data_IF_527072369750
#
_entry.id   IF_527072369750
#
_cell.length_a   1.000
_cell.length_b   1.000
_cell.length_c   1.000
_cell.angle_alpha   90.00
_cell.angle_beta   90.00
_cell.angle_gamma   90.00
#
_symmetry.space_group_name_H-M   'P 1'
#
loop_
_entity.id
_entity.type
_entity.pdbx_description
1 polymer ?
#
# COMPACT_ATOMS: atom_id res chain seq x y z
N UNK A 1 -18.89 12.71 15.64
CA UNK A 1 -20.45 12.45 15.80
C UNK A 1 -20.55 11.62 16.68
N UNK A 2 -20.04 10.44 17.32
CA UNK A 2 -20.28 9.72 18.52
C UNK A 2 -20.16 9.58 19.57
N UNK A 3 -19.83 11.16 19.86
CA UNK A 3 -20.03 11.34 21.42
C UNK A 3 -21.16 12.71 21.23
N UNK A 4 -21.95 13.46 20.39
CA UNK A 4 -22.85 14.13 20.51
C UNK A 4 -24.07 13.29 20.50
N UNK A 5 -24.19 12.29 20.61
CA UNK A 5 -25.28 11.05 20.46
C UNK A 5 -25.58 10.79 22.08
N UNK A 6 -24.90 11.08 22.88
CA UNK A 6 -24.68 10.51 24.63
C UNK A 6 -25.09 12.11 25.49
N UNK A 7 -25.25 13.54 24.30
CA UNK A 7 -26.17 14.06 25.51
C UNK A 7 -27.23 14.92 24.89
N UNK A 8 -27.45 14.53 23.53
CA UNK A 8 -28.85 15.13 22.99
C UNK A 8 -30.10 14.55 22.96
N UNK A 9 -31.09 15.01 23.87
CA UNK A 9 -32.63 14.03 24.08
C UNK A 9 -33.53 14.45 22.45
N UNK A 10 -32.85 13.42 21.33
CA UNK A 10 -33.54 13.04 20.09
C UNK A 10 -33.02 11.36 20.32
N UNK A 11 -34.64 10.39 19.66
CA UNK A 11 -34.45 9.10 19.77
C UNK A 11 -33.51 8.34 18.23
N UNK A 12 -32.06 8.54 18.57
CA UNK A 12 -31.32 7.87 17.72
C UNK A 12 -31.34 6.89 17.62
N UNK A 13 -31.48 5.86 16.31
CA UNK A 13 -31.30 5.32 15.62
C UNK A 13 -30.39 4.43 15.72
N UNK A 14 -29.27 4.04 16.83
CA UNK A 14 -28.12 4.09 17.17
C UNK A 14 -27.32 2.45 16.76
N UNK A 15 -28.10 1.90 16.07
CA UNK A 15 -27.80 0.78 15.57
C UNK A 15 -26.50 0.77 14.46
N UNK A 16 -26.58 1.81 13.54
CA UNK A 16 -26.30 1.36 12.66
C UNK A 16 -24.31 1.97 12.29
N UNK A 17 -24.06 3.26 13.22
CA UNK A 17 -22.31 3.83 12.94
C UNK A 17 -21.32 3.33 13.42
N UNK A 18 -21.00 2.33 14.52
CA UNK A 18 -20.09 1.96 14.66
C UNK A 18 -20.27 0.26 13.59
N UNK A 19 -21.27 -0.36 13.38
CA UNK A 19 -21.16 -0.66 12.06
C UNK A 19 -20.77 -0.91 10.48
N UNK A 20 -20.77 0.43 10.63
CA UNK A 20 -20.40 1.51 8.95
C UNK A 20 -18.76 1.72 9.20
N UNK A 21 -18.45 2.25 10.66
CA UNK A 21 -17.05 2.14 10.93
C UNK A 21 -16.43 1.16 10.57
N UNK A 22 -17.34 0.03 11.66
CA UNK A 22 -16.40 -1.73 11.33
C UNK A 22 -16.16 -2.06 9.74
N UNK A 23 -17.82 -2.01 8.84
CA UNK A 23 -17.63 -2.54 7.49
C UNK A 23 -16.78 -1.09 6.97
N UNK A 24 -16.87 0.21 6.97
CA UNK A 24 -15.35 0.51 6.67
C UNK A 24 -14.40 0.44 6.42
N UNK A 25 -14.22 -0.34 7.89
CA UNK A 25 -12.25 -0.62 8.06
C UNK A 25 -12.20 -2.40 7.46
N UNK A 26 -13.20 -2.84 7.60
CA UNK A 26 -13.18 -3.92 6.60
C UNK A 26 -13.21 -4.05 5.17
N UNK A 27 -13.75 -3.30 4.78
CA UNK A 27 -14.17 -2.91 3.10
C UNK A 27 -12.56 -2.20 2.81
N UNK A 28 -12.13 -1.28 3.38
CA UNK A 28 -10.59 -0.88 3.30
C UNK A 28 -9.50 -1.89 3.48
N UNK A 29 -9.51 -2.41 4.13
CA UNK A 29 -8.92 -4.18 4.31
C UNK A 29 -8.94 -4.82 3.05
N UNK A 30 -9.55 -5.10 2.65
CA UNK A 30 -10.66 -6.12 1.74
C UNK A 30 -9.96 -4.93 0.16
N UNK A 31 -10.11 -4.30 0.15
CA UNK A 31 -9.57 -3.43 -0.96
C UNK A 31 -7.83 -3.52 -1.06
N UNK A 32 -7.57 -3.21 0.56
CA UNK A 32 -6.08 -3.27 0.07
C UNK A 32 -5.40 -4.30 -0.26
N UNK A 33 -5.73 -6.01 0.38
CA UNK A 33 -5.99 -7.01 0.14
C UNK A 33 -5.74 -7.38 -1.83
N UNK A 34 -7.06 -7.16 -2.15
CA UNK A 34 -7.40 -6.68 -3.23
C UNK A 34 -6.46 -6.17 -4.26
N UNK A 35 -6.01 -5.11 -3.96
CA UNK A 35 -4.79 -4.35 -4.60
C UNK A 35 -3.76 -4.67 -4.87
N UNK A 36 -3.36 -5.47 -3.58
CA UNK A 36 -1.83 -6.37 -3.07
C UNK A 36 -2.15 -7.17 -4.29
N UNK A 37 -3.39 -7.85 -4.43
CA UNK A 37 -2.94 -9.17 -4.97
C UNK A 37 -2.77 -9.23 -7.10
N UNK A 38 -3.65 -8.22 -7.46
CA UNK A 38 -3.52 -7.34 -8.06
C UNK A 38 -1.98 -6.55 -8.93
N UNK A 39 -1.55 -6.31 -7.89
CA UNK A 39 -0.24 -5.85 -8.09
C UNK A 39 1.01 -6.90 -7.91
N UNK A 40 0.43 -7.70 -7.73
CA UNK A 40 1.62 -8.86 -7.50
C UNK A 40 1.44 -9.57 -8.80
N UNK A 41 0.08 -10.07 -9.57
CA UNK A 41 -0.39 -10.38 -10.63
C UNK A 41 0.30 -9.40 -11.66
N UNK A 42 -0.12 -8.53 -12.04
CA UNK A 42 0.65 -7.56 -12.86
C UNK A 42 2.28 -7.78 -12.82
N UNK A 43 2.87 -7.43 -11.60
CA UNK A 43 4.41 -7.76 -11.76
C UNK A 43 4.85 -8.89 -12.26
N UNK A 44 4.15 -10.20 -11.50
CA UNK A 44 4.63 -11.66 -12.38
C UNK A 44 4.26 -11.16 -13.83
N UNK A 45 3.06 -10.75 -14.62
CA UNK A 45 2.77 -10.41 -16.16
C UNK A 45 3.91 -9.69 -16.61
N UNK A 46 4.30 -8.74 -16.31
CA UNK A 46 5.33 -7.97 -16.72
C UNK A 46 6.39 -8.59 -16.61
N UNK A 47 7.07 -9.80 -15.99
CA UNK A 47 8.05 -9.91 -15.57
C UNK A 47 8.49 -11.53 -16.60
N UNK A 48 7.35 -11.74 -16.55
CA UNK A 48 7.02 -12.93 -17.75
C UNK A 48 6.92 -12.58 -19.31
N UNK A 49 7.09 -11.65 -19.53
CA UNK A 49 6.72 -10.87 -20.76
C UNK A 49 8.13 -10.50 -21.26
N UNK A 50 9.10 -9.38 -20.29
CA UNK A 50 10.12 -9.71 -20.16
C UNK A 50 11.43 -10.57 -20.29
N UNK A 51 10.66 -11.34 -19.56
CA UNK A 51 11.95 -12.59 -19.49
C UNK A 51 11.31 -14.23 -19.91
N UNK A 52 10.74 -13.92 -20.98
CA UNK A 52 10.10 -15.26 -21.82
C UNK A 52 11.09 -16.59 -21.29
N UNK A 53 12.21 -16.61 -21.38
CA UNK A 53 13.18 -17.71 -21.33
C UNK A 53 13.87 -18.13 -19.95
N UNK A 54 12.76 -17.50 -18.74
CA UNK A 54 12.75 -17.47 -17.60
C UNK A 54 11.43 -18.57 -17.31
N UNK A 55 10.62 -19.26 -17.95
CA UNK A 55 9.64 -19.67 -18.30
C UNK A 55 9.03 -20.31 -19.26
N UNK A 56 9.59 -20.35 -20.21
CA UNK A 56 9.64 -21.12 -21.45
C UNK A 56 11.08 -21.60 -21.98
N UNK A 57 11.81 -22.53 -21.16
CA UNK A 57 13.15 -22.89 -21.50
C UNK A 57 13.05 -23.87 -22.96
N UNK A 58 12.60 -23.88 -23.44
CA UNK A 58 12.42 -24.69 -24.89
C UNK A 58 12.54 -24.05 -26.22
N UNK A 59 12.37 -22.33 -25.71
CA UNK A 59 12.92 -21.32 -27.15
C UNK A 59 14.08 -21.33 -27.37
N UNK A 60 15.48 -21.12 -26.40
CA UNK A 60 16.75 -21.59 -26.60
C UNK A 60 17.25 -23.31 -27.04
N UNK A 61 16.29 -23.82 -26.63
CA UNK A 61 16.60 -25.43 -27.55
C UNK A 61 16.37 -25.35 -29.23
N UNK A 62 15.24 -24.67 -29.80
CA UNK A 62 14.68 -24.16 -30.87
C UNK A 62 15.75 -23.80 -31.51
N UNK A 63 16.51 -22.71 -30.67
CA UNK A 63 17.43 -21.53 -31.66
C UNK A 63 19.09 -22.35 -31.63
N UNK A 64 18.96 -22.95 -31.12
CA UNK A 64 20.09 -23.65 -30.53
C UNK A 64 20.35 -24.99 -31.64
N UNK A 65 19.80 -25.88 -32.07
CA UNK A 65 19.46 -26.77 -33.34
C UNK A 65 20.19 -26.40 -34.83
N UNK A 66 20.46 -24.89 -34.96
CA UNK A 66 20.20 -24.60 -36.23
C UNK A 66 21.79 -24.34 -36.76
N UNK A 67 23.18 -24.84 -36.08
CA UNK A 67 24.39 -25.16 -36.29
C UNK A 67 24.66 -26.83 -36.96
N UNK A 68 25.88 -26.43 -38.23
CA UNK A 68 25.62 -27.53 -38.82
C UNK A 68 26.55 -29.30 -38.29
N UNK A 69 25.62 -30.05 -38.59
CA UNK A 69 26.13 -31.00 -37.83
C UNK A 69 26.67 -32.16 -38.29
N UNK A 70 28.10 -32.38 -37.59
CA UNK A 70 28.95 -33.23 -38.12
C UNK A 70 28.78 -34.48 -37.08
N UNK A 71 28.32 -35.90 -38.37
CA UNK A 71 27.72 -37.02 -37.98
C UNK A 71 29.22 -37.35 -37.13
N UNK A 72 28.56 -38.32 -35.82
CA UNK A 72 29.79 -39.76 -35.49
C UNK A 72 29.12 -40.59 -34.79
N UNK A 73 28.87 -41.67 -34.99
CA UNK A 73 28.06 -43.11 -34.64
C UNK A 73 28.95 -43.50 -33.47
N UNK A 74 28.53 -44.04 -32.79
CA UNK A 74 28.86 -45.75 -32.42
C UNK A 74 28.14 -45.99 -30.81
N UNK A 75 27.62 -46.89 -30.71
CA UNK A 75 26.74 -47.59 -29.67
C UNK A 75 27.61 -48.17 -28.96
N UNK A 76 26.34 -48.39 -27.73
CA UNK A 76 25.85 -49.79 -26.78
C UNK A 76 25.44 -49.76 -25.91
N UNK A 77 24.01 -50.75 -25.56
CA UNK A 77 23.64 -51.56 -24.86
C UNK A 77 23.20 -51.13 -23.64
N UNK A 78 21.47 -51.71 -23.45
CA UNK A 78 20.61 -51.24 -22.41
C UNK A 78 21.30 -51.28 -20.73
N UNK A 79 19.99 -50.61 -19.91
CA UNK A 79 19.49 -50.76 -18.69
C UNK A 79 18.31 -50.38 -18.75
N UNK A 80 17.39 -50.34 -17.99
CA UNK A 80 16.13 -50.17 -17.77
C UNK A 80 16.09 -49.82 -16.52
N UNK A 81 16.29 -48.59 -16.19
CA UNK A 81 16.12 -47.57 -14.86
C UNK A 81 15.24 -46.55 -15.56
N UNK A 82 14.13 -46.17 -15.65
CA UNK A 82 13.51 -45.02 -15.88
C UNK A 82 13.65 -44.17 -15.16
N UNK A 83 14.18 -43.20 -14.75
CA UNK A 83 14.44 -41.97 -14.30
C UNK A 83 12.85 -41.67 -14.26
N UNK A 84 12.00 -41.50 -14.12
CA UNK A 84 10.87 -40.16 -14.17
C UNK A 84 11.24 -38.78 -14.18
N UNK A 85 11.69 -38.30 -15.68
CA UNK A 85 12.20 -36.82 -15.21
C UNK A 85 10.62 -36.49 -15.23
N UNK A 86 10.17 -35.86 -13.66
CA UNK A 86 9.12 -34.86 -13.40
C UNK A 86 10.05 -33.98 -14.10
N UNK A 87 9.06 -33.46 -15.45
CA UNK A 87 9.77 -31.57 -15.10
C UNK A 87 9.53 -30.53 -14.07
N UNK A 88 10.60 -30.56 -13.16
CA UNK A 88 10.73 -29.63 -12.16
C UNK A 88 10.11 -28.09 -12.89
N UNK A 89 8.92 -28.02 -12.82
CA UNK A 89 8.00 -26.75 -12.57
C UNK A 89 9.25 -25.74 -12.00
N UNK A 90 10.20 -24.95 -13.17
CA UNK A 90 10.82 -23.70 -12.97
C UNK A 90 9.94 -23.05 -11.39
N UNK A 91 10.93 -22.64 -10.10
CA UNK A 91 9.84 -22.00 -9.15
C UNK A 91 9.97 -20.59 -10.32
N UNK A 92 9.35 -19.86 -9.67
CA UNK A 92 9.00 -18.64 -9.76
C UNK A 92 10.62 -17.99 -9.10
N UNK A 93 11.17 -16.69 -10.12
CA UNK A 93 12.34 -16.49 -9.64
C UNK A 93 12.44 -15.80 -8.13
N UNK A 94 12.86 -16.55 -6.67
CA UNK A 94 13.12 -15.76 -5.77
C UNK A 94 12.90 -13.89 -5.85
N UNK A 95 11.98 -13.43 -4.58
CA UNK A 95 11.98 -12.39 -4.75
C UNK A 95 13.40 -11.18 -4.73
N UNK A 96 14.64 -12.15 -4.48
CA UNK A 96 16.18 -11.65 -4.85
C UNK A 96 16.00 -11.45 -6.23
N UNK A 97 16.14 -12.29 -7.28
CA UNK A 97 16.35 -12.09 -8.59
C UNK A 97 15.98 -10.83 -9.16
N UNK A 98 14.56 -10.88 -9.04
CA UNK A 98 13.96 -9.64 -9.62
C UNK A 98 14.24 -8.19 -9.55
N UNK A 99 14.82 -7.67 -7.39
CA UNK A 99 15.24 -7.07 -6.81
C UNK A 99 17.01 -6.94 -7.95
N UNK A 100 17.36 -8.09 -7.95
CA UNK A 100 18.93 -7.96 -8.26
C UNK A 100 18.94 -7.47 -10.08
N UNK A 101 17.64 -7.88 -10.72
CA UNK A 101 17.65 -7.24 -11.66
C UNK A 101 17.24 -5.53 -11.83
N UNK A 102 16.49 -5.48 -10.97
CA UNK A 102 15.70 -4.12 -11.01
C UNK A 102 16.94 -3.09 -10.54
N UNK A 103 17.73 -3.52 -10.09
CA UNK A 103 18.75 -2.57 -8.94
C UNK A 103 19.83 -2.24 -10.05
N UNK A 104 20.06 -3.30 -10.71
CA UNK A 104 21.60 -3.29 -11.52
C UNK A 104 21.03 -2.88 -13.17
N UNK A 105 20.03 -2.49 -13.53
CA UNK A 105 19.58 -1.89 -14.47
C UNK A 105 19.42 -0.57 -14.38
N UNK A 106 20.48 0.81 -14.92
CA UNK A 106 20.73 2.41 -14.50
C UNK A 106 19.72 2.76 -15.31
N UNK A 107 18.56 2.62 -16.56
CA UNK A 107 17.67 3.05 -16.71
C UNK A 107 16.81 3.05 -16.46
N UNK A 108 16.34 2.12 -15.82
CA UNK A 108 14.59 1.70 -15.46
C UNK A 108 14.62 2.46 -14.02
N UNK A 109 15.23 2.63 -13.17
CA UNK A 109 15.17 3.96 -11.66
C UNK A 109 14.93 5.44 -12.45
N UNK A 110 15.63 5.41 -13.00
CA UNK A 110 15.89 6.91 -13.84
C UNK A 110 14.33 7.35 -14.71
N UNK A 111 13.88 6.14 -15.73
CA UNK A 111 12.97 6.34 -16.40
C UNK A 111 11.68 6.05 -15.55
N UNK A 112 11.31 5.51 -14.69
CA UNK A 112 10.22 5.79 -13.34
C UNK A 112 10.06 6.75 -12.72
N UNK A 113 11.43 7.15 -12.44
CA UNK A 113 11.44 8.64 -11.50
C UNK A 113 10.91 9.95 -12.86
N UNK A 114 11.57 9.63 -13.99
CA UNK A 114 10.64 10.53 -15.01
C UNK A 114 9.52 10.35 -14.95
N UNK A 115 8.86 9.23 -15.09
CA UNK A 115 7.54 8.96 -15.57
C UNK A 115 6.75 9.64 -13.80
N UNK A 116 7.21 9.19 -12.79
CA UNK A 116 6.61 10.07 -11.37
C UNK A 116 6.09 11.31 -11.37
N UNK A 117 7.49 11.86 -11.86
CA UNK A 117 7.58 13.21 -11.94
C UNK A 117 6.50 14.07 -12.71
N UNK A 118 6.78 13.45 -14.18
CA UNK A 118 5.88 14.03 -15.14
C UNK A 118 4.27 13.67 -14.43
N UNK A 119 3.63 12.82 -13.92
CA UNK A 119 2.42 12.79 -13.84
C UNK A 119 2.28 13.65 -12.67
N UNK A 120 3.16 13.46 -11.63
CA UNK A 120 3.36 14.60 -10.52
C UNK A 120 3.03 15.66 -10.97
N UNK A 121 3.45 16.29 -12.37
CA UNK A 121 3.41 17.33 -12.91
C UNK A 121 1.91 18.07 -13.56
N UNK A 122 1.51 17.24 -14.55
CA UNK A 122 0.43 16.97 -15.11
C UNK A 122 -0.87 16.68 -14.02
N UNK A 123 -0.79 16.64 -12.84
CA UNK A 123 -1.67 16.68 -11.54
C UNK A 123 -1.58 17.35 -10.90
N UNK A 124 -0.46 18.00 -10.67
CA UNK A 124 -0.49 19.40 -10.30
C UNK A 124 -1.44 20.96 -11.34
N UNK A 125 -0.89 20.40 -12.32
CA UNK A 125 -1.08 21.48 -13.91
C UNK A 125 -2.81 21.11 -13.73
N UNK A 126 -3.12 20.55 -13.90
CA UNK A 126 -5.11 20.10 -13.84
C UNK A 126 -5.45 20.26 -12.54
N UNK A 127 -5.10 20.07 -11.29
CA UNK A 127 -5.85 20.13 -10.32
C UNK A 127 -5.95 22.14 -9.61
N UNK A 128 -4.99 22.64 -10.30
CA UNK A 128 -4.63 23.98 -10.54
C UNK A 128 -5.75 24.78 -11.67
N UNK A 129 -5.78 24.20 -12.70
CA UNK A 129 -6.83 24.77 -13.51
C UNK A 129 -8.39 24.60 -13.09
N UNK A 130 -8.42 22.86 -12.33
CA UNK A 130 -9.58 22.97 -12.28
C UNK A 130 -10.00 23.77 -10.98
N UNK A 131 -9.08 23.87 -10.20
CA UNK A 131 -9.66 24.56 -8.97
C UNK A 131 -10.05 25.83 -9.40
N UNK A 132 -9.34 26.72 -10.41
CA UNK A 132 -9.98 27.98 -10.89
C UNK A 132 -10.64 27.63 -11.77
N UNK A 133 -11.07 26.77 -12.74
CA UNK A 133 -12.71 26.61 -12.66
C UNK A 133 -14.02 26.01 -11.65
N UNK A 134 -13.94 25.99 -10.72
CA UNK A 134 -14.78 25.53 -9.50
C UNK A 134 -15.40 26.47 -8.62
N UNK A 135 -15.99 27.28 -9.18
CA UNK A 135 -16.77 28.24 -8.17
C UNK A 135 -17.84 27.93 -7.22
N UNK A 136 -18.42 27.06 -7.20
CA UNK A 136 -18.93 26.51 -6.15
C UNK A 136 -18.78 25.71 -5.16
N UNK A 137 -16.50 25.77 -5.45
CA UNK A 137 -15.99 25.04 -4.84
C UNK A 137 -16.75 23.14 -3.99
N UNK A 138 -17.33 22.77 -4.86
CA UNK A 138 -18.20 21.75 -4.62
C UNK A 138 -17.54 20.45 -4.39
N UNK A 139 -16.18 20.40 -5.47
CA UNK A 139 -15.42 19.19 -5.66
C UNK A 139 -14.42 19.67 -5.53
N UNK A 140 -13.62 20.77 -5.50
CA UNK A 140 -12.33 21.58 -5.33
C UNK A 140 -11.70 20.20 -4.07
N UNK A 141 -12.40 19.95 -3.09
CA UNK A 141 -11.76 19.00 -2.30
C UNK A 141 -10.35 18.09 -2.58
N UNK A 142 -11.40 17.11 -4.19
CA UNK A 142 -10.55 16.36 -4.73
C UNK A 142 -9.32 16.91 -5.33
N UNK A 143 -9.24 17.97 -5.86
CA UNK A 143 -8.29 18.95 -6.48
C UNK A 143 -6.80 19.15 -5.51
N UNK A 144 -7.62 19.77 -4.07
CA UNK A 144 -6.65 19.76 -3.46
C UNK A 144 -5.86 18.34 -2.73
N UNK A 145 -6.74 17.55 -2.65
CA UNK A 145 -5.94 16.05 -2.28
C UNK A 145 -5.35 15.95 -3.46
N UNK A 146 -5.12 16.05 -4.77
CA UNK A 146 -3.92 15.33 -5.14
C UNK A 146 -2.72 16.31 -5.34
N UNK A 147 -3.26 17.75 -5.18
CA UNK A 147 -2.19 18.75 -4.93
C UNK A 147 -1.47 18.26 -3.26
N UNK A 148 -2.04 18.12 -2.08
CA UNK A 148 -1.53 18.06 -0.98
C UNK A 148 -0.93 16.42 -0.62
N UNK A 149 -1.62 15.60 -1.35
CA UNK A 149 -1.47 13.70 -1.74
C UNK A 149 0.31 13.18 -1.21
N UNK A 150 1.06 14.24 -2.67
CA UNK A 150 2.73 14.23 -2.27
C UNK A 150 3.46 14.46 -0.72
N UNK A 151 2.96 14.96 -0.02
CA UNK A 151 3.58 15.89 1.47
C UNK A 151 3.32 14.20 2.06
N UNK A 152 2.45 13.88 2.07
CA UNK A 152 2.06 12.68 3.12
C UNK A 152 2.73 11.68 2.46
N UNK A 153 3.17 10.96 1.26
CA UNK A 153 3.57 10.16 0.68
C UNK A 153 5.32 10.36 0.82
N UNK A 154 5.55 11.42 1.06
CA UNK A 154 7.40 11.93 1.53
C UNK A 154 7.08 11.75 2.64
N UNK A 155 6.55 11.91 3.86
CA UNK A 155 6.44 12.25 4.98
C UNK A 155 6.05 10.50 5.65
N UNK A 156 5.75 9.74 5.10
CA UNK A 156 5.54 8.50 5.47
C UNK A 156 6.53 7.43 4.54
N UNK A 157 7.36 8.08 3.57
CA UNK A 157 8.47 7.19 2.83
C UNK A 157 9.35 7.79 3.91
N UNK A 158 9.72 9.22 4.44
CA UNK A 158 10.69 9.36 6.06
C UNK A 158 10.19 8.50 6.93
N UNK A 159 9.02 8.20 7.12
CA UNK A 159 8.84 7.26 8.76
C UNK A 159 9.26 6.04 8.42
N UNK A 160 9.26 5.36 7.12
CA UNK A 160 9.56 4.01 7.14
C UNK A 160 11.18 3.50 7.20
N UNK A 161 12.10 4.95 7.57
CA UNK A 161 13.47 4.47 7.64
C UNK A 161 13.21 3.98 9.37
N UNK A 162 12.42 4.27 10.07
CA UNK A 162 12.42 3.81 11.60
C UNK A 162 11.64 2.19 11.61
N UNK A 163 10.99 1.75 10.75
CA UNK A 163 10.48 0.60 11.00
C UNK A 163 11.82 -0.25 11.04
N UNK A 164 11.91 -1.19 12.37
CA UNK A 164 12.87 -1.92 12.73
C UNK A 164 14.05 -1.33 13.59
N UNK A 165 13.77 0.04 13.49
CA UNK A 165 14.67 0.93 14.29
C UNK A 165 14.78 1.12 15.99
N UNK A 166 13.68 0.36 16.60
CA UNK A 166 13.35 0.20 17.87
C UNK A 166 14.40 -0.25 18.86
N UNK A 167 15.16 -0.42 19.70
CA UNK A 167 16.02 -0.52 20.71
C UNK A 167 15.60 -1.94 21.11
N UNK A 168 16.78 -3.18 20.89
CA UNK A 168 16.32 -4.21 22.02
C UNK A 168 15.53 -5.32 21.44
N UNK A 169 14.48 -6.13 22.38
CA UNK A 169 13.55 -6.51 22.08
C UNK A 169 12.49 -6.01 21.10
N UNK A 170 12.25 -4.37 20.58
CA UNK A 170 11.38 -4.28 20.20
C UNK A 170 11.75 -3.72 18.60
N UNK A 171 12.96 -4.08 17.90
CA UNK A 171 13.35 -3.93 16.96
C UNK A 171 12.28 -4.82 16.32
N UNK A 172 11.37 -5.90 16.12
CA UNK A 172 10.96 -6.34 15.34
C UNK A 172 9.26 -5.44 15.14
N UNK A 173 9.34 -4.52 15.26
CA UNK A 173 8.06 -3.55 15.36
C UNK A 173 8.49 -2.30 14.67
N UNK A 174 7.44 -2.60 13.18
CA UNK A 174 7.62 -1.60 12.27
C UNK A 174 7.10 -0.15 12.53
N UNK A 175 7.70 0.87 13.54
CA UNK A 175 7.36 1.98 14.01
C UNK A 175 7.17 3.35 12.99
N UNK A 176 7.88 2.91 11.81
CA UNK A 176 7.64 3.84 10.62
C UNK A 176 6.79 4.03 10.25
N UNK A 177 5.94 2.56 9.51
CA UNK A 177 4.58 2.15 9.10
C UNK A 177 3.68 2.73 10.37
N UNK A 178 3.68 1.70 11.90
CA UNK A 178 2.75 2.65 12.52
C UNK A 178 2.57 4.07 12.68
N UNK A 179 3.51 4.80 13.11
CA UNK A 179 3.38 6.31 13.25
C UNK A 179 2.88 6.92 12.25
N UNK A 180 3.17 6.60 10.78
CA UNK A 180 2.26 7.22 9.66
C UNK A 180 1.09 6.92 9.54
N UNK A 181 0.30 5.71 9.75
CA UNK A 181 -0.95 5.49 10.19
C UNK A 181 -1.19 6.40 11.44
N UNK A 182 -1.10 6.08 12.80
CA UNK A 182 -1.68 7.28 13.46
C UNK A 182 -1.41 8.20 13.09
N UNK A 183 -0.67 9.01 12.79
CA UNK A 183 -0.32 10.29 12.57
C UNK A 183 -1.40 11.00 11.46
N UNK A 184 -1.79 10.02 10.45
CA UNK A 184 -2.77 9.56 9.29
C UNK A 184 -4.27 10.20 10.26
N UNK A 185 -4.56 9.07 11.34
CA UNK A 185 -5.94 8.85 12.47
C UNK A 185 -5.81 10.01 12.34
N UNK A 186 -4.79 10.74 13.18
CA UNK A 186 -4.79 12.21 14.58
C UNK A 186 -5.21 13.31 13.42
N UNK A 187 -4.87 13.48 12.25
CA UNK A 187 -4.86 14.08 11.32
C UNK A 187 -6.49 14.11 10.79
N UNK A 188 -7.06 13.05 10.41
CA UNK A 188 -8.41 12.89 10.25
C UNK A 188 -8.89 13.40 11.23
N UNK A 189 -9.01 12.62 12.79
CA UNK A 189 -9.72 13.20 13.94
C UNK A 189 -9.66 14.95 14.34
N UNK A 190 -8.67 15.17 13.86
CA UNK A 190 -8.64 16.56 14.36
C UNK A 190 -9.44 17.78 13.08
N UNK A 191 -9.07 17.47 11.69
CA UNK A 191 -9.75 17.84 10.60
C UNK A 191 -11.21 17.87 11.03
N UNK A 192 -11.94 16.74 11.04
CA UNK A 192 -13.62 16.01 11.58
C UNK A 192 -13.53 17.01 12.50
N UNK A 193 -12.98 16.99 13.82
CA UNK A 193 -13.48 17.39 14.75
C UNK A 193 -13.72 18.95 14.90
N UNK A 194 -12.32 19.89 14.09
CA UNK A 194 -12.86 21.46 13.27
C UNK A 194 -14.24 21.19 12.32
N UNK A 195 -14.40 20.75 11.61
CA UNK A 195 -15.36 20.75 10.28
C UNK A 195 -17.00 20.65 11.62
N UNK A 196 -16.81 19.84 12.24
CA UNK A 196 -17.73 19.83 13.66
C UNK A 196 -18.24 20.99 14.44
N UNK A 197 -17.17 21.38 14.70
CA UNK A 197 -17.71 22.38 15.64
C UNK A 197 -17.30 23.82 15.33
N UNK A 198 -17.07 24.06 14.49
CA UNK A 198 -16.53 25.75 14.04
C UNK A 198 -17.20 25.75 12.72
N UNK A 199 -18.44 26.46 13.15
CA UNK A 199 -19.70 27.25 12.57
C UNK A 199 -19.00 28.56 11.55
N UNK A 200 -19.87 28.69 10.38
CA UNK A 200 -19.81 30.10 9.48
C UNK A 200 -18.18 29.38 8.69
N UNK A 201 -17.93 28.14 8.23
CA UNK A 201 -16.85 28.27 7.70
C UNK A 201 -17.19 28.30 6.24
N UNK A 202 -16.48 29.01 5.64
CA UNK A 202 -16.42 29.27 4.15
C UNK A 202 -16.16 27.32 2.91
N UNK A 203 -16.77 27.68 1.68
CA UNK A 203 -16.89 26.10 1.17
C UNK A 203 -15.34 25.92 0.90
N UNK A 204 -14.56 26.96 0.74
CA UNK A 204 -13.16 26.53 0.27
C UNK A 204 -12.26 26.00 1.32
N UNK A 205 -13.20 26.70 2.37
CA UNK A 205 -12.40 26.20 3.87
C UNK A 205 -12.10 24.92 3.94
N UNK A 206 -13.84 24.17 3.62
CA UNK A 206 -14.13 23.12 4.49
C UNK A 206 -13.69 22.23 3.22
N UNK A 207 -13.30 22.63 2.09
CA UNK A 207 -12.61 21.87 0.42
C UNK A 207 -11.34 21.89 0.65
N UNK A 208 -10.55 22.40 1.66
CA UNK A 208 -8.92 22.59 1.81
C UNK A 208 -9.18 21.68 3.18
N UNK A 209 -9.63 21.52 3.91
CA UNK A 209 -9.53 20.66 5.04
C UNK A 209 -9.81 19.19 4.85
N UNK A 210 -11.04 19.04 4.17
CA UNK A 210 -11.16 17.94 3.25
C UNK A 210 -9.95 17.31 2.39
N UNK A 211 -9.43 18.19 1.69
CA UNK A 211 -8.56 17.69 0.72
C UNK A 211 -7.50 17.48 1.60
N UNK A 212 -7.21 17.89 3.12
CA UNK A 212 -6.13 17.37 3.87
C UNK A 212 -6.48 16.02 4.18
N UNK A 213 -7.42 15.63 4.39
CA UNK A 213 -7.87 14.33 4.87
C UNK A 213 -7.24 13.53 4.08
N UNK A 214 -8.48 13.98 2.65
CA UNK A 214 -8.13 12.67 1.63
C UNK A 214 -6.77 12.75 0.82
N UNK A 215 -5.95 13.70 1.11
CA UNK A 215 -4.66 13.81 0.37
C UNK A 215 -3.88 13.76 0.97
N UNK A 216 -3.20 14.14 2.46
CA UNK A 216 -2.07 13.99 3.03
C UNK A 216 -2.70 12.84 3.62
N UNK A 217 -3.60 12.64 4.63
CA UNK A 217 -3.49 11.49 5.49
C UNK A 217 -3.87 10.46 4.47
N UNK A 218 -4.58 10.07 3.54
CA UNK A 218 -4.56 9.49 2.55
C UNK A 218 -3.18 8.64 2.21
N UNK A 219 -2.68 9.80 1.42
CA UNK A 219 -1.15 9.10 0.67
C UNK A 219 0.12 8.81 2.17
N UNK A 220 -0.19 9.36 3.68
CA UNK A 220 0.51 9.37 4.87
C UNK A 220 0.08 7.52 5.07
N UNK A 221 -0.97 7.21 4.85
CA UNK A 221 -1.45 5.90 5.85
C UNK A 221 -1.44 4.90 4.39
N UNK A 222 -1.34 4.28 5.03
CA UNK A 222 -1.39 2.36 4.26
C UNK A 222 -1.76 1.39 4.89
N UNK A 223 -2.86 0.55 4.37
CA UNK A 223 -2.71 -0.86 4.67
C UNK A 223 -2.45 -1.73 3.81
N UNK A 224 -2.01 -1.49 2.67
CA UNK A 224 -1.49 -2.46 2.02
C UNK A 224 0.67 -2.51 2.63
N UNK A 225 0.89 -1.79 3.04
CA UNK A 225 2.33 -1.99 3.59
C UNK A 225 2.44 -2.75 5.40
N UNK A 226 1.45 -2.15 5.82
CA UNK A 226 0.97 -2.67 7.06
C UNK A 226 0.60 -4.38 6.85
N UNK A 227 -0.21 -4.70 6.24
CA UNK A 227 -0.55 -5.88 5.57
C UNK A 227 0.35 -6.56 5.47
N UNK A 228 1.51 -6.64 4.72
CA UNK A 228 2.94 -6.98 4.27
C UNK A 228 3.54 -7.39 5.65
N UNK A 229 3.49 -6.42 6.00
CA UNK A 229 3.86 -6.79 7.56
C UNK A 229 4.00 -7.31 8.54
N UNK A 230 2.27 -7.39 8.81
CA UNK A 230 1.96 -8.25 9.73
C UNK A 230 1.92 -10.00 9.25
N UNK A 231 2.47 -10.06 7.28
CA UNK A 231 2.06 -11.41 6.76
C UNK A 231 3.78 -11.51 7.42
N UNK A 232 4.60 -10.89 6.97
CA UNK A 232 6.34 -11.23 7.26
C UNK A 232 6.39 -11.56 8.79
N UNK A 233 5.75 -10.42 9.89
CA UNK A 233 5.74 -11.14 10.75
C UNK A 233 5.24 -12.33 11.50
N UNK A 234 3.93 -12.39 10.57
CA UNK A 234 3.74 -14.28 11.02
C UNK A 234 4.40 -15.28 10.51
N UNK A 235 5.29 -15.08 9.78
CA UNK A 235 5.88 -16.08 8.75
C UNK A 235 7.24 -16.19 9.49
N UNK A 236 7.81 -15.36 10.43
CA UNK A 236 8.90 -16.15 10.91
C UNK A 236 8.78 -16.12 12.02
N UNK A 237 8.77 -17.76 11.94
CA UNK A 237 8.79 -18.92 13.21
C UNK A 237 10.00 -18.61 13.98
N UNK A 238 9.74 -18.87 15.24
CA UNK A 238 9.02 -19.66 16.20
C UNK A 238 8.06 -18.75 16.64
N UNK A 239 6.23 -19.09 17.22
CA UNK A 239 5.51 -18.77 17.73
C UNK A 239 5.28 -17.09 18.71
N UNK A 240 5.98 -16.03 17.89
CA UNK A 240 5.90 -15.12 18.92
C UNK A 240 4.89 -14.24 18.81
N UNK A 241 4.06 -14.68 17.87
CA UNK A 241 2.74 -13.99 17.64
C UNK A 241 2.35 -12.31 17.39
N UNK A 242 4.18 -11.76 16.91
CA UNK A 242 4.15 -10.54 16.83
C UNK A 242 3.41 -9.44 15.67
N UNK A 243 3.08 -10.66 14.22
CA UNK A 243 2.40 -10.11 13.94
C UNK A 243 0.68 -9.31 14.38
N UNK A 244 -0.12 -10.39 15.03
CA UNK A 244 -1.53 -10.27 15.22
C UNK A 244 -1.05 -9.20 16.61
N UNK A 245 -0.22 -9.20 17.46
CA UNK A 245 0.38 -7.81 18.24
C UNK A 245 0.28 -6.79 17.45
N UNK A 246 1.05 -6.90 16.78
CA UNK A 246 1.13 -5.46 15.69
C UNK A 246 -0.26 -4.98 15.01
N UNK A 247 -0.81 -5.61 14.76
CA UNK A 247 -2.02 -5.57 13.96
C UNK A 247 -3.12 -5.22 14.81
N UNK A 248 -2.95 -5.80 16.39
CA UNK A 248 -3.90 -5.33 17.81
C UNK A 248 -3.28 -3.86 17.98
N UNK A 249 -2.06 -3.76 18.51
CA UNK A 249 -1.76 -2.64 18.56
C UNK A 249 -2.07 -1.12 17.44
N UNK A 250 -2.26 -1.84 16.45
CA UNK A 250 -2.32 -0.12 15.48
C UNK A 250 -3.69 0.18 15.35
N UNK A 251 -4.82 -1.42 15.33
CA UNK A 251 -6.18 -0.61 15.55
C UNK A 251 -6.63 -0.15 16.99
N UNK A 252 -6.03 -0.33 17.91
CA UNK A 252 -6.83 -0.12 19.41
C UNK A 252 -5.96 1.21 19.55
N UNK A 253 -4.72 1.70 18.76
CA UNK A 253 -4.08 2.86 19.19
C UNK A 253 -4.83 3.85 18.47
N UNK A 254 -5.20 3.71 17.17
CA UNK A 254 -5.81 4.29 16.10
C UNK A 254 -7.32 4.75 17.02
N UNK A 255 -8.36 3.52 17.40
CA UNK A 255 -9.61 4.12 18.24
C UNK A 255 -9.18 4.77 19.35
N UNK A 256 -8.05 4.32 19.83
CA UNK A 256 -7.62 4.89 21.54
C UNK A 256 -7.34 6.75 21.35
N UNK A 257 -7.07 6.65 20.17
CA UNK A 257 -6.72 8.21 19.79
C UNK A 257 -8.13 9.34 19.35
N UNK A 258 -8.61 8.39 18.52
CA UNK A 258 -9.60 8.74 18.11
C UNK A 258 -10.85 9.44 19.48
N UNK A 259 -11.24 8.42 20.63
CA UNK A 259 -11.33 8.36 21.90
C UNK A 259 -11.12 9.38 22.13
N UNK A 260 -9.67 9.49 22.30
CA UNK A 260 -9.43 10.77 23.12
C UNK A 260 -9.32 12.49 22.62
N UNK A 261 -8.94 12.18 20.82
CA UNK A 261 -9.72 13.86 20.21
C UNK A 261 -11.08 13.81 20.16
N UNK A 262 -11.80 13.09 20.23
CA UNK A 262 -13.22 13.39 20.09
C UNK A 262 -13.92 13.44 21.75
N UNK A 263 -13.18 12.77 22.33
CA UNK A 263 -13.74 12.90 23.85
C UNK A 263 -13.54 14.66 24.42
N UNK A 264 -12.44 15.16 23.97
CA UNK A 264 -11.72 15.76 24.42
C UNK A 264 -12.35 17.31 24.52
N UNK A 265 -13.21 17.02 23.06
CA UNK A 265 -14.18 17.73 22.77
C UNK A 265 -15.73 18.36 23.60
N UNK A 266 -15.70 17.09 24.33
CA UNK A 266 -17.26 16.80 25.36
C UNK A 266 -17.04 16.75 26.81
N UNK A 267 -15.80 16.37 26.84
CA UNK A 267 -15.49 16.45 28.39
C UNK A 267 -15.00 17.56 28.71
#
# INVERSE_FOLDING_TARGET
QMVMMMIGNKPSTLGTEWFTALCGTVTGTMLALASLAAGQQLSLFIFSRLNPQVFHPDLELASAKTGPQTAEVSTTAADPKQTSMTPSIPLPPTSSALYEWWSTSPSLPLLTDVFAALNLLVLTGVSIGMLAHDPDHSLSFLWFSILLGPFGCLLRWKLARFNGALPGSASWFPMGTFAANILACGLDFVVQLILLHVSGMSLLKKAVLRGVILGVGGCLSTVSTWVVEVQKLNLNIPLDGRGYQYMFITIVASGALGILIYGSAVW
#
